data_IF_354960365618
#
_entry.id   IF_354960365618
#
_cell.length_a   1.000
_cell.length_b   1.000
_cell.length_c   1.000
_cell.angle_alpha   90.00
_cell.angle_beta   90.00
_cell.angle_gamma   90.00
#
_symmetry.space_group_name_H-M   'P 1'
#
loop_
_entity.id
_entity.type
_entity.pdbx_description
1 polymer ?
#
# COMPACT_ATOMS: atom_id res chain seq x y z
N UNK A 1 -61.75 -24.21 45.09
CA UNK A 1 -61.36 -24.31 43.74
C UNK A 1 -61.05 -23.40 42.64
N UNK A 2 -59.90 -23.42 42.22
CA UNK A 2 -59.19 -23.19 41.10
C UNK A 2 -60.03 -22.89 39.76
N UNK A 3 -59.42 -21.82 38.90
CA UNK A 3 -58.23 -21.62 37.89
C UNK A 3 -57.48 -20.46 37.65
N UNK A 4 -56.75 -20.30 38.05
CA UNK A 4 -56.11 -19.25 37.25
C UNK A 4 -54.73 -19.67 36.00
N UNK A 5 -55.32 -18.81 34.77
CA UNK A 5 -54.93 -19.21 33.64
C UNK A 5 -53.31 -17.69 33.72
N UNK A 6 -51.95 -18.15 33.84
CA UNK A 6 -51.14 -17.51 33.32
C UNK A 6 -50.88 -17.83 32.00
N UNK A 7 -50.64 -17.20 31.22
CA UNK A 7 -50.30 -16.87 29.56
C UNK A 7 -48.67 -16.33 29.47
N UNK A 8 -47.99 -17.61 29.48
CA UNK A 8 -46.59 -17.41 29.59
C UNK A 8 -46.36 -16.91 28.34
N UNK A 9 -45.58 -15.73 27.54
CA UNK A 9 -44.52 -15.51 26.50
C UNK A 9 -43.62 -15.74 26.76
N UNK A 10 -42.78 -16.61 26.19
CA UNK A 10 -41.57 -17.00 26.00
C UNK A 10 -41.12 -16.22 24.81
N UNK A 11 -40.10 -14.93 24.86
CA UNK A 11 -39.59 -14.31 24.06
C UNK A 11 -37.86 -15.00 24.04
N UNK A 12 -37.70 -15.84 22.70
CA UNK A 12 -36.57 -16.45 22.43
C UNK A 12 -35.42 -15.04 22.11
N UNK A 13 -34.80 -14.70 22.42
CA UNK A 13 -33.64 -14.17 22.79
C UNK A 13 -32.65 -14.53 22.13
N UNK A 14 -32.60 -14.50 20.01
CA UNK A 14 -31.85 -14.72 19.24
C UNK A 14 -30.45 -14.13 19.32
N UNK A 15 -29.49 -14.34 20.32
CA UNK A 15 -28.15 -13.42 20.25
C UNK A 15 -27.64 -13.66 19.04
N UNK A 16 -27.56 -13.29 18.10
CA UNK A 16 -26.45 -12.72 16.35
C UNK A 16 -25.36 -12.69 17.54
N UNK A 17 -24.48 -13.64 17.68
CA UNK A 17 -23.12 -14.00 17.58
C UNK A 17 -22.36 -13.42 16.41
N UNK A 18 -22.08 -11.75 16.52
CA UNK A 18 -20.85 -11.55 15.07
C UNK A 18 -19.47 -12.18 15.41
N UNK A 19 -19.09 -12.82 14.69
CA UNK A 19 -17.72 -13.44 14.76
C UNK A 19 -16.70 -12.15 15.11
N UNK A 20 -16.38 -12.35 16.03
CA UNK A 20 -15.40 -11.54 16.95
C UNK A 20 -14.14 -11.82 15.92
N UNK A 21 -13.39 -10.45 14.96
CA UNK A 21 -12.41 -10.61 14.69
C UNK A 21 -10.95 -11.44 15.16
N UNK A 22 -10.47 -11.80 14.70
CA UNK A 22 -9.37 -12.81 15.21
C UNK A 22 -8.20 -11.74 15.44
N UNK A 23 -7.52 -11.43 16.85
CA UNK A 23 -6.47 -10.75 16.97
C UNK A 23 -5.45 -11.14 16.01
N UNK A 24 -4.57 -9.41 15.45
CA UNK A 24 -3.67 -10.22 14.75
C UNK A 24 -2.27 -11.39 15.43
N UNK A 25 -1.41 -12.04 15.25
CA UNK A 25 -0.36 -12.90 15.62
C UNK A 25 0.10 -11.89 16.15
N UNK A 26 0.48 -12.49 17.37
CA UNK A 26 1.41 -12.09 17.85
C UNK A 26 3.08 -12.52 17.34
N UNK A 27 4.00 -11.49 17.55
CA UNK A 27 5.47 -11.66 17.12
C UNK A 27 6.05 -13.17 17.98
N UNK A 28 5.52 -13.72 19.12
CA UNK A 28 5.95 -14.92 19.64
C UNK A 28 5.24 -15.93 18.50
N UNK A 29 4.02 -15.69 18.16
CA UNK A 29 3.47 -16.85 17.42
C UNK A 29 3.93 -16.93 16.03
N UNK A 30 4.68 -16.23 15.46
CA UNK A 30 5.35 -16.41 14.41
C UNK A 30 6.83 -16.45 14.49
N UNK A 31 6.94 -17.10 15.48
CA UNK A 31 8.69 -17.58 16.01
C UNK A 31 9.46 -16.17 15.88
N UNK A 32 8.85 -14.83 16.25
CA UNK A 32 9.83 -13.71 16.83
C UNK A 32 10.05 -13.47 17.96
N UNK A 33 10.99 -12.67 18.34
CA UNK A 33 10.89 -11.97 19.33
C UNK A 33 10.89 -10.31 19.52
N UNK A 34 9.93 -9.56 20.06
CA UNK A 34 9.99 -8.25 20.26
C UNK A 34 11.33 -7.51 20.77
N UNK A 35 11.81 -7.00 20.08
CA UNK A 35 12.99 -6.41 20.56
C UNK A 35 12.92 -4.70 20.30
N UNK A 36 13.97 -4.04 20.80
CA UNK A 36 13.49 -2.54 20.94
C UNK A 36 12.65 -1.52 20.69
N UNK A 37 12.29 -0.36 19.75
CA UNK A 37 11.35 0.56 19.52
C UNK A 37 9.85 -0.43 18.88
N UNK A 38 9.71 -1.28 19.47
CA UNK A 38 8.36 -2.41 19.50
C UNK A 38 8.64 -3.30 18.12
N UNK A 39 10.16 -3.37 17.89
CA UNK A 39 10.12 -4.10 16.78
C UNK A 39 9.75 -5.54 16.75
N UNK A 40 9.52 -6.58 15.86
CA UNK A 40 9.36 -7.71 16.05
C UNK A 40 10.64 -8.23 15.13
N UNK A 41 11.31 -8.94 15.37
CA UNK A 41 12.44 -9.65 15.07
C UNK A 41 12.23 -11.30 14.92
N UNK A 42 11.82 -11.64 13.40
CA UNK A 42 11.87 -13.05 13.38
C UNK A 42 13.50 -13.86 13.14
N UNK A 43 13.61 -14.47 13.74
CA UNK A 43 14.98 -15.49 13.13
C UNK A 43 14.73 -17.10 13.30
N UNK A 44 15.22 -17.36 12.03
CA UNK A 44 14.68 -19.08 12.12
C UNK A 44 16.19 -19.51 11.40
N UNK A 45 16.73 -20.53 11.55
CA UNK A 45 17.67 -21.25 10.62
C UNK A 45 17.34 -23.01 10.46
N UNK A 46 17.16 -23.40 9.55
CA UNK A 46 16.85 -25.03 9.28
C UNK A 46 17.65 -25.23 8.66
N UNK A 47 17.82 -26.59 8.19
CA UNK A 47 18.90 -27.48 7.76
C UNK A 47 19.52 -27.15 6.36
N UNK A 48 18.42 -26.10 5.83
CA UNK A 48 18.57 -25.97 4.35
C UNK A 48 18.22 -24.09 4.35
N UNK A 49 18.31 -23.85 5.30
CA UNK A 49 17.55 -22.25 5.19
C UNK A 49 18.15 -21.39 5.85
N UNK A 50 18.22 -20.19 5.89
CA UNK A 50 17.93 -19.31 6.86
C UNK A 50 17.25 -18.01 6.66
N UNK A 51 16.41 -17.39 7.58
CA UNK A 51 15.44 -16.34 7.69
C UNK A 51 15.44 -15.40 8.59
N UNK A 52 15.43 -14.34 8.51
CA UNK A 52 15.80 -13.04 9.05
C UNK A 52 14.87 -12.20 8.92
N UNK A 53 13.64 -11.46 9.75
CA UNK A 53 12.38 -10.80 9.15
C UNK A 53 12.20 -9.82 10.66
N UNK A 54 12.41 -8.45 10.34
CA UNK A 54 12.02 -7.01 10.95
C UNK A 54 10.85 -6.74 10.53
N UNK A 55 10.03 -6.46 11.28
CA UNK A 55 8.79 -5.51 11.41
C UNK A 55 8.03 -4.69 12.73
N UNK A 56 7.49 -3.77 12.64
CA UNK A 56 6.97 -2.72 13.98
C UNK A 56 5.48 -3.61 14.12
N UNK A 57 5.38 -4.04 15.50
CA UNK A 57 4.33 -4.44 16.25
C UNK A 57 3.23 -3.46 16.17
N UNK A 58 3.25 -2.28 16.03
CA UNK A 58 2.40 -1.09 16.26
C UNK A 58 2.05 -0.17 15.23
N UNK A 59 1.93 -0.75 14.11
CA UNK A 59 1.40 -0.88 13.04
C UNK A 59 -0.21 -0.93 13.06
N UNK A 60 -0.96 0.72 12.77
CA UNK A 60 -2.47 0.42 13.34
C UNK A 60 -3.15 -0.34 12.31
N UNK A 61 -2.87 -0.72 11.12
CA UNK A 61 -3.30 -2.03 10.63
C UNK A 61 -2.41 -3.00 10.59
N UNK A 62 -2.69 -3.63 11.92
CA UNK A 62 -1.28 -4.68 12.03
C UNK A 62 -1.57 -5.89 11.73
N UNK A 63 -3.33 -5.87 11.77
CA UNK A 63 -3.71 -7.65 10.46
C UNK A 63 -2.94 -7.79 9.19
N UNK A 64 -3.35 -6.60 8.24
CA UNK A 64 -2.71 -6.66 6.95
C UNK A 64 -1.15 -6.93 6.79
N UNK A 65 -0.40 -6.08 8.00
CA UNK A 65 1.52 -6.19 8.15
C UNK A 65 1.32 -7.60 8.53
N UNK A 66 0.91 -7.99 9.32
CA UNK A 66 1.03 -9.46 9.86
C UNK A 66 0.61 -10.32 9.10
N UNK A 67 -0.45 -10.43 8.35
CA UNK A 67 -0.81 -11.27 7.11
C UNK A 67 0.45 -11.48 5.91
N UNK A 68 0.75 -10.54 5.56
CA UNK A 68 1.87 -10.52 4.57
C UNK A 68 2.86 -10.82 4.98
N UNK A 69 3.84 -10.91 6.52
CA UNK A 69 4.62 -11.42 6.34
C UNK A 69 4.72 -12.58 6.46
N UNK A 70 3.12 -13.00 7.20
CA UNK A 70 3.16 -14.76 7.63
C UNK A 70 3.12 -15.77 5.85
N UNK A 71 2.43 -14.93 5.01
CA UNK A 71 2.48 -15.60 3.85
C UNK A 71 3.76 -15.55 3.26
N UNK A 72 4.40 -14.70 3.21
CA UNK A 72 6.00 -14.87 2.53
C UNK A 72 7.00 -15.43 3.45
N UNK A 73 6.72 -15.59 4.73
CA UNK A 73 7.88 -16.62 5.52
C UNK A 73 7.16 -18.13 5.33
N UNK A 74 6.15 -18.37 5.23
CA UNK A 74 5.49 -19.54 5.38
C UNK A 74 5.43 -20.24 3.78
N UNK A 75 5.94 -19.21 2.79
CA UNK A 75 5.74 -20.01 1.29
C UNK A 75 7.31 -19.93 0.99
N UNK A 76 8.16 -19.25 1.57
CA UNK A 76 9.86 -19.50 1.84
C UNK A 76 9.77 -20.80 2.46
N UNK A 77 9.58 -21.00 3.36
CA UNK A 77 10.02 -22.41 4.11
C UNK A 77 9.61 -23.58 3.70
N UNK A 78 8.29 -23.19 3.03
CA UNK A 78 7.58 -24.57 2.54
C UNK A 78 8.50 -24.88 1.17
N UNK A 79 9.29 -23.88 0.34
CA UNK A 79 9.85 -24.10 -0.56
C UNK A 79 11.09 -24.21 0.06
N UNK A 80 11.78 -23.95 0.52
CA UNK A 80 13.04 -23.90 1.03
C UNK A 80 13.34 -25.38 1.52
N UNK A 81 12.47 -25.86 2.62
CA UNK A 81 12.45 -27.61 2.92
C UNK A 81 12.32 -28.80 1.77
N UNK A 82 11.11 -28.41 0.64
CA UNK A 82 10.60 -28.97 0.00
C UNK A 82 12.12 -29.04 -1.32
N UNK A 83 12.84 -28.45 -1.53
CA UNK A 83 13.93 -28.09 -2.55
C UNK A 83 15.21 -28.91 -2.57
N UNK A 84 15.14 -29.37 -1.40
CA UNK A 84 16.69 -30.25 -0.90
C UNK A 84 17.51 -29.66 -0.36
N UNK A 85 19.22 -29.80 0.06
CA UNK A 85 19.98 -29.04 0.22
C UNK A 85 20.84 -28.38 -0.81
N UNK A 86 21.46 -27.20 -0.69
CA UNK A 86 22.29 -26.84 -1.69
C UNK A 86 23.76 -26.70 -0.90
N UNK A 87 24.82 -25.95 -1.92
CA UNK A 87 25.90 -25.55 -0.98
C UNK A 87 26.00 -24.32 0.06
N UNK A 88 25.45 -23.43 -0.63
CA UNK A 88 24.58 -22.28 0.13
C UNK A 88 23.51 -22.96 1.05
N UNK A 89 23.08 -22.25 1.99
CA UNK A 89 21.65 -22.21 2.27
C UNK A 89 20.31 -21.23 1.81
N UNK A 90 19.30 -21.75 1.51
CA UNK A 90 18.41 -20.72 0.66
C UNK A 90 18.40 -19.78 1.84
N UNK A 91 17.98 -18.17 1.82
CA UNK A 91 17.60 -17.34 1.86
C UNK A 91 16.62 -16.06 1.95
N UNK A 92 15.86 -15.82 2.87
CA UNK A 92 14.85 -14.71 3.06
C UNK A 92 15.13 -13.47 4.01
N UNK A 93 15.60 -12.06 3.68
CA UNK A 93 15.19 -11.51 4.53
C UNK A 93 14.78 -10.39 4.23
N UNK A 94 14.07 -9.76 5.63
CA UNK A 94 13.05 -8.73 5.59
C UNK A 94 13.35 -7.50 6.02
N UNK A 95 13.74 -6.11 5.86
CA UNK A 95 13.96 -5.18 6.92
C UNK A 95 12.72 -3.87 6.50
N UNK A 96 12.91 -3.08 7.45
CA UNK A 96 11.96 -2.17 7.33
C UNK A 96 12.05 -0.86 7.40
N UNK A 97 11.27 -0.17 6.86
CA UNK A 97 11.41 1.63 7.01
C UNK A 97 10.32 2.26 7.09
N UNK A 98 9.92 3.38 8.36
CA UNK A 98 9.01 3.66 8.43
C UNK A 98 8.74 4.78 8.56
N UNK A 99 7.72 5.83 8.15
CA UNK A 99 7.08 7.16 7.62
C UNK A 99 5.66 7.68 8.13
N UNK A 100 6.14 9.00 9.01
CA UNK A 100 5.15 9.56 9.03
C UNK A 100 4.76 10.94 8.24
N UNK A 101 3.52 11.45 7.99
CA UNK A 101 3.47 12.68 7.58
C UNK A 101 1.84 13.40 8.04
N UNK A 102 1.94 14.94 8.34
CA UNK A 102 1.06 15.22 8.98
C UNK A 102 1.28 15.85 10.59
N UNK A 103 0.18 16.25 10.91
CA UNK A 103 0.35 16.51 11.97
C UNK A 103 -0.67 15.77 12.50
N UNK A 104 -0.45 15.26 14.36
CA UNK A 104 -1.26 14.10 15.21
C UNK A 104 -2.54 15.16 15.73
N UNK A 105 -4.05 14.58 15.60
CA UNK A 105 -4.10 13.16 15.16
C UNK A 105 -4.54 12.61 13.85
N UNK A 106 -4.18 13.75 13.05
CA UNK A 106 -4.48 13.23 11.42
C UNK A 106 -3.66 12.46 10.86
N UNK A 107 -2.03 12.38 11.38
CA UNK A 107 -1.30 12.21 10.33
C UNK A 107 -1.32 10.97 10.03
N UNK A 108 -0.56 10.45 8.47
CA UNK A 108 -0.58 9.21 8.11
C UNK A 108 0.96 8.45 8.87
N UNK A 109 0.33 7.19 8.92
CA UNK A 109 1.68 5.83 9.53
C UNK A 109 1.95 5.05 8.14
N UNK A 110 3.37 5.33 7.17
CA UNK A 110 3.81 4.33 6.41
C UNK A 110 4.58 3.36 6.86
N UNK A 111 4.46 2.17 6.00
CA UNK A 111 5.47 0.87 6.82
C UNK A 111 5.89 0.36 5.60
N UNK A 112 7.32 0.48 5.05
CA UNK A 112 7.73 -0.32 4.11
C UNK A 112 8.43 -1.62 4.24
N UNK A 113 8.64 -2.51 3.44
CA UNK A 113 8.92 -4.10 3.63
C UNK A 113 9.86 -3.85 2.52
N UNK A 114 11.27 -4.22 2.60
CA UNK A 114 12.24 -4.54 1.64
C UNK A 114 12.30 -6.21 2.00
N UNK A 115 11.99 -6.85 1.17
CA UNK A 115 12.54 -8.29 0.47
C UNK A 115 13.39 -8.71 0.13
N UNK A 116 14.13 -10.05 0.38
CA UNK A 116 15.78 -9.94 -0.34
C UNK A 116 14.91 -11.52 -0.23
N UNK A 117 15.14 -12.53 -0.81
CA UNK A 117 14.98 -13.92 -1.29
C UNK A 117 15.87 -14.30 -2.45
N UNK A 118 16.72 -15.37 -1.67
CA UNK A 118 17.68 -16.74 -2.62
C UNK A 118 17.02 -17.92 -2.43
N UNK A 119 16.35 -18.54 -3.37
CA UNK A 119 15.51 -19.69 -4.10
C UNK A 119 16.75 -20.25 -4.71
N UNK A 120 17.68 -20.60 -4.68
CA UNK A 120 18.78 -20.84 -5.72
C UNK A 120 18.94 -20.63 -7.22
N UNK A 121 18.30 -19.93 -7.59
CA UNK A 121 18.22 -19.55 -8.75
C UNK A 121 19.24 -18.66 -9.61
N UNK A 122 18.84 -17.93 -10.59
CA UNK A 122 20.18 -17.58 -11.69
C UNK A 122 20.43 -16.35 -10.61
N UNK A 123 19.61 -15.62 -10.08
CA UNK A 123 19.72 -14.94 -9.10
C UNK A 123 18.96 -14.24 -8.05
N UNK A 124 19.31 -14.15 -7.10
CA UNK A 124 18.46 -13.70 -5.70
C UNK A 124 17.25 -12.63 -6.38
N UNK A 125 16.19 -12.36 -5.71
CA UNK A 125 15.10 -11.18 -6.28
C UNK A 125 14.93 -10.56 -4.84
N UNK A 126 14.99 -9.08 -4.78
CA UNK A 126 14.67 -7.96 -4.28
C UNK A 126 13.39 -7.40 -4.43
N UNK A 127 12.17 -7.41 -3.39
CA UNK A 127 11.43 -6.33 -3.87
C UNK A 127 10.37 -5.84 -2.29
N UNK A 128 9.66 -4.86 -3.19
CA UNK A 128 9.25 -4.57 -1.92
C UNK A 128 7.23 -4.11 -1.43
N UNK A 129 6.99 -3.99 0.21
CA UNK A 129 6.02 -3.88 -0.10
C UNK A 129 5.43 -2.85 1.10
N UNK A 130 5.05 -2.28 0.54
CA UNK A 130 4.49 -0.60 1.40
C UNK A 130 3.10 -0.84 1.49
N UNK A 131 2.92 -0.81 3.20
CA UNK A 131 1.40 0.06 3.68
C UNK A 131 1.42 1.56 4.13
N UNK A 132 0.54 2.09 3.94
CA UNK A 132 -0.20 3.70 4.08
C UNK A 132 -1.54 3.38 4.91
N UNK A 133 -1.35 4.04 6.28
CA UNK A 133 -2.88 4.41 6.93
C UNK A 133 -2.70 5.56 7.23
N UNK A 134 -3.95 6.25 7.38
CA UNK A 134 -4.67 7.70 7.77
C UNK A 134 -5.27 7.09 8.95
N UNK A 135 -4.44 8.17 10.23
CA UNK A 135 -4.60 7.92 11.62
C UNK A 135 -6.30 8.86 11.95
N UNK A 136 -6.63 9.38 10.94
CA UNK A 136 -7.72 10.20 11.45
C UNK A 136 -9.11 9.54 10.56
N UNK A 137 -9.07 9.24 9.55
CA UNK A 137 -10.04 8.39 9.10
C UNK A 137 -10.04 7.14 9.18
N UNK A 138 -8.73 6.06 9.70
CA UNK A 138 -8.69 5.11 10.69
C UNK A 138 -9.03 3.86 9.09
N UNK A 139 -8.15 4.08 7.73
CA UNK A 139 -8.61 3.74 6.55
C UNK A 139 -6.65 3.40 6.11
N UNK A 140 -7.12 2.28 5.18
CA UNK A 140 -5.48 2.02 4.47
C UNK A 140 -5.69 3.12 3.35
N UNK A 141 -4.16 3.42 3.08
CA UNK A 141 -4.21 4.67 1.61
C UNK A 141 -3.60 3.59 0.43
N UNK A 142 -4.19 3.39 -0.37
CA UNK A 142 -3.58 2.74 -1.23
C UNK A 142 -3.66 3.87 -2.62
N UNK A 143 -2.90 3.57 -3.59
CA UNK A 143 -2.31 4.56 -4.95
C UNK A 143 -3.64 5.14 -5.35
N UNK A 144 -4.79 4.76 -5.67
CA UNK A 144 -6.26 5.14 -6.06
C UNK A 144 -6.75 6.10 -5.19
N UNK A 145 -6.37 5.67 -4.21
CA UNK A 145 -7.25 6.56 -2.78
C UNK A 145 -6.18 8.00 -2.32
N UNK A 146 -4.92 7.78 -3.08
CA UNK A 146 -4.10 8.79 -2.21
C UNK A 146 -4.43 10.23 -3.31
N UNK A 147 -4.93 9.83 -4.42
CA UNK A 147 -5.05 10.76 -5.40
C UNK A 147 -6.61 11.09 -6.07
N UNK A 148 -7.19 12.28 -5.70
CA UNK A 148 -8.71 12.31 -6.29
C UNK A 148 -9.13 11.26 -7.15
N UNK A 149 -9.97 11.25 -7.41
CA UNK A 149 -10.76 10.54 -8.51
C UNK A 149 -10.70 11.02 -10.15
N UNK A 150 -10.40 10.69 -10.95
CA UNK A 150 -10.53 10.82 -12.23
C UNK A 150 -8.85 11.87 -12.58
N UNK A 151 -8.00 11.71 -12.25
CA UNK A 151 -6.92 12.54 -11.94
C UNK A 151 -5.82 11.81 -12.75
N UNK A 152 -4.97 12.34 -13.53
CA UNK A 152 -3.74 11.29 -14.04
C UNK A 152 -2.64 12.03 -13.65
N UNK A 153 -2.30 11.40 -12.22
CA UNK A 153 -0.52 12.14 -11.39
C UNK A 153 0.42 11.03 -12.23
N UNK A 154 0.24 10.61 -12.81
CA UNK A 154 1.90 9.79 -13.38
C UNK A 154 2.13 10.53 -14.02
N UNK A 155 1.21 11.62 -15.40
CA UNK A 155 1.78 12.43 -16.08
C UNK A 155 2.61 13.90 -15.36
N UNK A 156 2.30 14.02 -13.81
CA UNK A 156 3.73 14.47 -13.44
C UNK A 156 4.56 13.44 -12.52
N UNK A 157 4.15 12.93 -12.14
CA UNK A 157 5.16 11.90 -11.25
C UNK A 157 6.25 10.86 -11.99
N UNK A 158 5.90 10.48 -13.59
CA UNK A 158 7.11 9.75 -13.81
C UNK A 158 8.03 10.52 -14.74
N UNK A 159 7.72 11.79 -15.25
CA UNK A 159 9.36 12.83 -15.35
C UNK A 159 10.47 12.53 -14.31
N UNK A 160 9.81 12.67 -12.93
CA UNK A 160 10.32 12.57 -11.88
C UNK A 160 11.10 11.65 -11.67
N UNK A 161 10.55 10.50 -11.67
CA UNK A 161 11.03 9.19 -11.48
C UNK A 161 12.21 8.84 -12.22
N UNK A 162 11.65 8.98 -13.56
CA UNK A 162 12.97 8.59 -14.27
C UNK A 162 13.88 9.20 -14.60
N UNK A 163 13.77 10.77 -14.24
CA UNK A 163 15.42 11.23 -13.85
C UNK A 163 15.95 10.76 -12.93
N UNK A 164 15.09 10.85 -11.41
CA UNK A 164 15.27 10.13 -10.42
C UNK A 164 16.48 8.65 -10.13
N UNK A 165 15.87 7.69 -10.68
CA UNK A 165 16.38 6.32 -11.18
C UNK A 165 17.10 6.39 -11.93
N UNK A 166 17.18 7.52 -12.93
CA UNK A 166 18.31 8.03 -14.08
C UNK A 166 19.79 8.02 -13.38
N UNK A 167 19.44 9.44 -12.24
CA UNK A 167 20.07 9.95 -11.33
C UNK A 167 21.03 8.78 -10.38
N UNK A 168 20.32 8.09 -10.13
CA UNK A 168 20.66 6.97 -8.86
C UNK A 168 21.39 5.99 -9.82
N UNK A 169 21.30 5.56 -10.44
CA UNK A 169 21.89 4.34 -11.40
C UNK A 169 23.13 4.50 -12.17
N UNK A 170 23.44 5.80 -13.01
CA UNK A 170 24.03 5.99 -13.96
C UNK A 170 24.03 5.43 -15.28
N UNK A 171 22.68 4.78 -15.46
CA UNK A 171 22.24 4.36 -16.47
C UNK A 171 21.43 5.14 -17.01
N UNK A 172 21.82 5.03 -18.50
CA UNK A 172 21.43 6.09 -19.54
C UNK A 172 19.93 5.43 -20.12
N UNK A 173 19.57 4.17 -19.70
CA UNK A 173 18.23 3.43 -19.87
C UNK A 173 17.14 3.81 -19.55
N UNK A 174 16.33 4.52 -21.37
CA UNK A 174 14.92 4.91 -20.92
C UNK A 174 13.66 4.30 -20.20
N UNK A 175 13.40 4.07 -19.45
CA UNK A 175 11.88 3.27 -19.58
C UNK A 175 10.94 3.97 -19.72
N UNK A 176 10.25 3.03 -20.61
CA UNK A 176 9.00 3.20 -21.47
C UNK A 176 8.52 3.60 -21.31
N UNK A 177 7.22 4.66 -21.35
CA UNK A 177 5.78 5.36 -20.90
C UNK A 177 4.91 4.73 -21.26
N UNK A 178 4.77 3.75 -21.62
CA UNK A 178 3.99 2.41 -21.22
C UNK A 178 4.02 2.30 -19.75
N UNK A 179 5.21 1.62 -19.04
CA UNK A 179 5.84 1.17 -18.21
C UNK A 179 5.73 2.32 -17.21
N UNK A 180 6.49 3.67 -17.32
CA UNK A 180 6.52 4.46 -16.84
C UNK A 180 5.35 4.99 -16.24
N UNK A 181 3.74 4.92 -17.01
CA UNK A 181 2.48 5.53 -16.88
C UNK A 181 1.88 4.31 -16.22
N UNK A 182 2.09 3.10 -15.90
CA UNK A 182 1.29 2.10 -15.64
C UNK A 182 1.13 2.52 -13.99
N UNK A 183 -0.15 2.23 -13.39
CA UNK A 183 -0.33 2.41 -11.69
C UNK A 183 -0.05 1.55 -10.92
N UNK A 184 0.32 0.14 -11.89
CA UNK A 184 0.47 -0.94 -11.09
C UNK A 184 1.86 -1.22 -10.35
N UNK A 185 2.51 -0.37 -11.23
CA UNK A 185 4.32 -0.14 -10.44
C UNK A 185 4.23 0.94 -9.55
N UNK A 186 3.37 1.81 -9.24
CA UNK A 186 3.62 2.52 -7.93
C UNK A 186 2.83 1.88 -6.64
N UNK A 187 2.56 0.81 -7.10
CA UNK A 187 1.50 0.71 -5.86
C UNK A 187 2.28 0.61 -3.96
N UNK A 188 3.39 0.32 -4.31
CA UNK A 188 4.69 0.31 -2.93
C UNK A 188 5.22 1.62 -2.76
N UNK A 189 4.75 2.67 -1.97
CA UNK A 189 5.24 3.62 -1.53
C UNK A 189 4.98 4.47 -0.09
N UNK A 190 5.94 5.17 0.16
CA UNK A 190 5.60 5.44 1.45
C UNK A 190 5.51 7.34 1.60
N UNK A 191 4.27 7.66 2.42
CA UNK A 191 3.93 9.07 2.56
C UNK A 191 5.28 9.92 3.55
N UNK A 192 5.35 11.24 3.34
CA UNK A 192 6.51 11.98 4.49
C UNK A 192 5.81 13.17 4.33
N UNK A 193 6.57 14.13 5.05
CA UNK A 193 5.91 15.35 5.26
C UNK A 193 6.06 16.35 3.57
N UNK A 194 7.07 15.70 3.00
CA UNK A 194 7.74 16.73 2.11
C UNK A 194 7.00 16.01 0.28
N UNK A 195 7.54 14.06 0.81
CA UNK A 195 7.33 13.65 -0.81
C UNK A 195 6.52 12.69 -0.42
N UNK A 196 6.57 12.11 -1.36
CA UNK A 196 5.92 10.69 -1.84
C UNK A 196 7.18 9.86 -1.98
N UNK A 197 7.35 8.23 -1.40
CA UNK A 197 8.28 8.11 -1.97
C UNK A 197 8.06 6.69 -2.83
N UNK A 198 8.39 6.38 -4.33
CA UNK A 198 8.17 5.31 -4.89
C UNK A 198 8.51 3.90 -4.71
N UNK A 199 8.60 2.73 -4.53
CA UNK A 199 9.49 1.72 -3.97
C UNK A 199 9.58 0.60 -5.44
N UNK A 200 10.35 0.25 -6.42
CA UNK A 200 10.45 -0.84 -7.51
C UNK A 200 10.95 -1.81 -7.03
N UNK A 201 10.28 -3.21 -7.21
CA UNK A 201 10.84 -4.39 -7.49
C UNK A 201 12.61 -4.07 -8.34
N UNK A 202 13.08 -5.48 -8.19
CA UNK A 202 14.01 -5.22 -9.02
C UNK A 202 13.33 -5.99 -10.65
N UNK A 203 13.49 -5.68 -11.34
CA UNK A 203 13.23 -5.70 -13.04
C UNK A 203 11.86 -5.05 -13.60
N UNK A 204 11.58 -4.73 -12.59
CA UNK A 204 9.98 -3.90 -12.60
C UNK A 204 10.22 -2.09 -13.43
N UNK A 205 10.82 -1.20 -13.24
CA UNK A 205 10.97 -0.31 -13.87
C UNK A 205 12.66 -0.09 -14.89
N UNK A 206 13.14 -1.10 -14.44
CA UNK A 206 14.51 -0.89 -15.01
C UNK A 206 15.06 -2.18 -15.28
N UNK A 207 16.07 -2.70 -15.91
CA UNK A 207 16.57 -3.95 -15.87
C UNK A 207 17.28 -4.88 -14.56
N UNK A 208 17.26 -5.72 -14.38
CA UNK A 208 17.19 -6.68 -13.02
C UNK A 208 18.50 -6.28 -12.27
N UNK A 209 19.56 -6.63 -13.41
CA UNK A 209 20.75 -5.77 -12.93
C UNK A 209 21.01 -4.58 -11.85
N UNK A 210 20.15 -3.70 -11.53
CA UNK A 210 19.98 -2.13 -11.10
C UNK A 210 19.52 -2.53 -9.83
N UNK A 211 19.11 -3.67 -9.43
CA UNK A 211 18.30 -4.12 -8.38
C UNK A 211 17.03 -3.59 -7.62
N UNK A 212 16.25 -3.99 -6.99
CA UNK A 212 15.56 -2.54 -6.59
C UNK A 212 15.27 -0.87 -5.78
N UNK A 213 15.28 -0.44 -6.73
CA UNK A 213 14.95 1.03 -6.79
C UNK A 213 14.07 1.58 -6.29
N UNK A 214 14.38 2.88 -5.48
CA UNK A 214 13.30 3.79 -5.01
C UNK A 214 13.16 5.96 -5.94
N UNK A 215 12.19 5.96 -5.51
CA UNK A 215 12.27 7.79 -6.60
C UNK A 215 11.30 8.40 -5.35
N UNK A 216 11.95 8.87 -5.55
CA UNK A 216 11.37 10.73 -4.04
C UNK A 216 10.93 11.56 -5.23
N UNK A 217 9.55 11.79 -5.22
CA UNK A 217 8.61 12.82 -5.80
C UNK A 217 8.06 14.18 -4.52
N UNK A 218 8.60 15.25 -4.57
CA UNK A 218 8.12 16.28 -3.96
C UNK A 218 6.66 15.98 -4.24
N UNK A 219 5.82 16.49 -2.77
CA UNK A 219 4.34 16.72 -2.89
C UNK A 219 3.76 17.68 -3.61
N UNK A 220 4.82 18.71 -3.68
CA UNK A 220 4.14 19.91 -4.35
C UNK A 220 4.65 19.90 -5.56
N UNK A 221 5.34 18.93 -6.34
CA UNK A 221 5.00 18.92 -7.76
C UNK A 221 3.86 17.72 -8.23
N UNK A 222 2.92 17.15 -7.73
CA UNK A 222 1.99 16.59 -7.95
C UNK A 222 0.96 17.49 -7.66
N UNK A 223 -0.07 17.25 -8.75
CA UNK A 223 -1.18 18.45 -8.99
C UNK A 223 -2.00 17.80 -7.76
N UNK A 224 -2.58 19.10 -6.81
CA UNK A 224 -3.69 18.92 -5.58
C UNK A 224 -4.74 18.21 -6.52
N UNK A 225 -5.90 17.01 -5.86
CA UNK A 225 -6.09 17.51 -4.33
C UNK A 225 -5.38 15.99 -3.58
N UNK A 226 -4.45 15.93 -2.56
CA UNK A 226 -4.28 15.07 -1.82
C UNK A 226 -4.74 15.08 -0.89
N UNK A 227 -5.83 13.95 -0.64
CA UNK A 227 -7.53 13.57 0.13
C UNK A 227 -7.13 13.38 1.30
N UNK A 228 -5.47 13.40 1.79
CA UNK A 228 -5.21 13.14 3.15
C UNK A 228 -5.07 14.55 3.93
N UNK A 229 -4.58 15.91 3.12
CA UNK A 229 -4.63 17.10 3.82
C UNK A 229 -5.71 17.91 3.21
N UNK A 230 -7.09 17.83 4.35
CA UNK A 230 -8.13 18.84 4.45
C UNK A 230 -6.95 20.04 4.82
N UNK A 231 -6.66 21.08 4.52
CA UNK A 231 -6.04 22.04 4.79
C UNK A 231 -7.34 22.86 6.21
N UNK A 232 -7.36 22.82 7.17
CA UNK A 232 -8.28 23.78 7.59
C UNK A 232 -7.45 24.61 8.46
N UNK A 233 -6.42 25.55 7.85
CA UNK A 233 -5.53 26.68 8.59
C UNK A 233 -6.18 28.09 7.35
N UNK A 234 -6.54 29.07 8.46
CA UNK A 234 -6.87 30.18 7.72
C UNK A 234 -6.22 30.67 6.64
N UNK A 235 -6.66 31.50 5.39
CA UNK A 235 -5.95 32.26 4.76
C UNK A 235 -5.24 33.29 5.57
N UNK A 236 -4.34 33.21 5.13
CA UNK A 236 -3.71 34.63 5.85
C UNK A 236 -3.70 35.94 4.96
N UNK A 237 -4.96 36.63 4.63
CA UNK A 237 -5.01 37.54 3.95
C UNK A 237 -4.35 38.69 4.72
N UNK A 238 -3.04 39.07 4.77
CA UNK A 238 -2.20 40.13 4.69
C UNK A 238 -2.65 40.96 3.80
N UNK A 239 -4.08 41.42 3.75
CA UNK A 239 -4.14 42.71 2.84
C UNK A 239 -3.81 44.41 3.65
N UNK A 240 -2.86 44.22 3.70
CA UNK A 240 -2.17 46.04 4.62
C UNK A 240 -3.21 46.40 4.09
N UNK A 241 -3.43 47.18 5.77
CA UNK A 241 -4.23 48.50 5.83
C UNK A 241 -3.65 49.66 5.45
N UNK A 242 -4.76 50.43 4.21
CA UNK A 242 -4.95 51.98 3.94
C UNK A 242 -6.22 52.46 4.09
N UNK A 243 -5.54 53.72 4.74
CA UNK A 243 -6.96 54.57 5.48
C UNK A 243 -7.94 54.99 4.91
N UNK A 244 -9.23 54.90 5.09
CA UNK A 244 -10.12 55.22 4.37
C UNK A 244 -10.11 56.70 4.42
N UNK A 245 -10.86 57.63 3.37
CA UNK A 245 -11.73 59.04 3.72
C UNK A 245 -13.57 58.37 3.81
N UNK A 246 -13.90 58.93 4.82
CA UNK A 246 -15.65 59.24 5.25
C UNK A 246 -16.12 59.83 3.70
N UNK A 247 -16.80 59.69 3.32
CA UNK A 247 -18.45 60.54 2.63
C UNK A 247 -19.29 59.50 3.12
N UNK A 248 -20.34 60.90 3.18
CA UNK A 248 -21.52 60.84 3.39
C UNK A 248 -23.02 60.45 2.38
N UNK A 249 -23.72 59.79 3.22
CA UNK A 249 -25.31 59.67 2.71
C UNK A 249 -25.75 60.02 1.47
N UNK A 250 -26.70 59.12 0.90
CA UNK A 250 -28.41 59.35 0.54
C UNK A 250 -29.05 57.52 0.26
N UNK A 251 -29.85 58.17 0.54
CA UNK A 251 -31.59 57.33 0.65
C UNK A 251 -32.29 56.53 -0.50
N UNK A 252 -32.95 55.22 0.07
CA UNK A 252 -34.13 54.98 -0.52
C UNK A 252 -33.95 54.01 -2.21
N UNK A 253 -34.95 53.25 -2.13
CA UNK A 253 -35.36 52.07 -1.21
C UNK A 253 -35.88 51.06 -2.43
N UNK A 254 -35.97 49.66 -2.17
CA UNK A 254 -37.39 48.99 -2.30
C UNK A 254 -36.73 47.74 -4.07
N UNK A 255 -37.59 46.53 -3.34
CA UNK A 255 -37.86 45.39 -4.27
C UNK A 255 -37.02 44.77 -4.56
N UNK A 256 -37.24 43.20 -4.29
CA UNK A 256 -37.93 42.06 -4.13
C UNK A 256 -37.65 40.56 -4.21
N UNK A 257 -38.84 40.11 -3.42
CA UNK A 257 -38.87 38.22 -3.96
C UNK A 257 -37.77 37.35 -4.30
N UNK A 258 -37.26 36.44 -4.13
CA UNK A 258 -38.15 35.45 -3.89
C UNK A 258 -37.14 33.96 -3.41
N UNK A 259 -38.41 33.14 -2.59
CA UNK A 259 -38.13 31.73 -1.86
C UNK A 259 -36.74 31.17 -2.53
N UNK A 260 -36.35 29.46 -1.71
CA UNK A 260 -36.44 28.52 -0.94
C UNK A 260 -35.50 27.59 -0.49
N UNK A 261 -35.34 27.35 0.73
CA UNK A 261 -35.65 26.61 1.65
C UNK A 261 -35.98 24.72 1.17
N UNK A 262 -34.82 24.11 1.80
CA UNK A 262 -35.05 22.81 1.40
C UNK A 262 -35.05 21.74 0.14
N UNK A 263 -34.82 20.79 0.14
CA UNK A 263 -34.72 19.57 0.54
C UNK A 263 -33.82 18.30 0.36
N UNK A 264 -33.89 17.17 1.18
CA UNK A 264 -33.01 16.42 1.46
C UNK A 264 -33.31 15.42 0.93
N UNK A 265 -31.97 13.89 0.66
CA UNK A 265 -32.02 12.42 0.81
C UNK A 265 -32.38 11.98 -0.57
N UNK A 266 -31.67 10.65 -0.86
CA UNK A 266 -31.63 9.40 -0.56
C UNK A 266 -32.11 8.36 -2.18
N UNK A 267 -31.07 8.59 -2.23
CA UNK A 267 -30.50 6.73 -3.12
C UNK A 267 -29.42 6.41 -3.36
N UNK A 268 -29.07 5.99 -2.07
CA UNK A 268 -28.49 4.54 -2.12
C UNK A 268 -29.41 3.17 -2.32
N UNK A 269 -29.37 2.09 -3.07
CA UNK A 269 -29.87 0.90 -2.72
C UNK A 269 -30.20 0.57 -4.59
N UNK A 270 -28.98 -0.06 -5.17
CA UNK A 270 -29.62 -1.78 -5.81
C UNK A 270 -28.14 -1.96 -6.45
N UNK A 271 -27.98 -3.29 -6.55
CA UNK A 271 -27.17 -4.42 -7.64
C UNK A 271 -26.29 -4.55 -6.90
N UNK A 272 -25.86 -4.84 -5.69
CA UNK A 272 -24.84 -6.06 -6.07
C UNK A 272 -26.07 -7.48 -5.92
N UNK A 273 -25.19 -8.06 -7.03
CA UNK A 273 -25.37 -9.52 -7.49
C UNK A 273 -25.10 -9.83 -8.67
N UNK A 274 -23.81 -10.65 -8.77
CA UNK A 274 -23.21 -11.64 -9.72
C UNK A 274 -22.31 -11.54 -10.09
N UNK A 275 -21.28 -12.61 -9.55
CA UNK A 275 -19.64 -12.86 -9.41
C UNK A 275 -19.52 -14.39 -8.49
N UNK A 276 -20.07 -15.51 -9.44
CA UNK A 276 -19.41 -17.11 -9.19
C UNK A 276 -19.85 -17.20 -10.18
N UNK A 277 -17.99 -17.88 -10.16
CA UNK A 277 -17.98 -19.03 -11.57
C UNK A 277 -17.12 -18.23 -12.78
N UNK A 278 -15.55 -18.16 -12.27
CA UNK A 278 -15.09 -18.27 -13.67
C UNK A 278 -13.38 -19.64 -13.15
N UNK A 279 -13.73 -20.54 -13.82
CA UNK A 279 -13.49 -22.06 -13.78
C UNK A 279 -12.30 -21.36 -15.10
N UNK A 280 -11.03 -21.92 -14.33
CA UNK A 280 -9.31 -21.93 -15.29
C UNK A 280 -9.55 -22.72 -16.65
N UNK A 281 -9.29 -22.49 -17.20
CA UNK A 281 -8.77 -23.46 -18.36
C UNK A 281 -7.98 -24.16 -18.26
N UNK A 282 -6.73 -25.34 -18.39
CA UNK A 282 -5.26 -25.96 -18.13
C UNK A 282 -4.69 -25.33 -19.37
N UNK A 283 -3.39 -25.14 -19.00
CA UNK A 283 -2.21 -24.90 -19.80
C UNK A 283 -2.09 -25.89 -20.63
N UNK A 284 -1.95 -26.21 -21.88
CA UNK A 284 -1.22 -26.96 -22.46
C UNK A 284 0.36 -26.91 -22.47
N UNK A 285 0.76 -27.85 -22.14
CA UNK A 285 1.92 -28.28 -22.44
C UNK A 285 2.54 -28.71 -23.85
N UNK A 286 3.45 -27.14 -24.56
CA UNK A 286 4.14 -27.72 -25.99
C UNK A 286 5.81 -28.60 -25.62
N UNK A 287 5.91 -29.52 -26.49
CA UNK A 287 7.28 -30.21 -25.69
C UNK A 287 8.32 -29.32 -26.65
N UNK A 288 9.37 -29.86 -26.06
CA UNK A 288 11.07 -28.82 -26.44
C UNK A 288 11.28 -29.56 -27.71
N UNK A 289 11.86 -28.87 -28.83
CA UNK A 289 12.28 -29.53 -30.20
C UNK A 289 13.77 -29.32 -29.92
N UNK A 290 14.61 -30.76 -29.43
CA UNK A 290 16.30 -30.77 -29.87
C UNK A 290 16.33 -30.23 -30.93
N UNK A 291 17.34 -29.10 -31.31
CA UNK A 291 18.23 -28.88 -32.50
C UNK A 291 19.65 -29.94 -31.56
N UNK A 292 19.98 -30.38 -32.25
CA UNK A 292 21.37 -31.29 -32.52
C UNK A 292 22.33 -29.91 -33.44
N UNK A 293 23.09 -29.71 -33.12
CA UNK A 293 24.27 -29.01 -33.91
C UNK A 293 25.61 -29.36 -33.27
N UNK A 294 26.43 -30.06 -34.38
CA UNK A 294 27.84 -30.96 -34.54
C UNK A 294 28.76 -29.99 -34.77
N UNK A 295 29.58 -30.34 -34.39
CA UNK A 295 31.09 -29.50 -35.40
C UNK A 295 31.71 -28.39 -35.01
N UNK A 296 32.74 -28.67 -33.64
CA UNK A 296 34.29 -27.88 -33.87
C UNK A 296 34.47 -27.08 -35.14
N UNK A 297 36.29 -26.82 -34.95
CA UNK A 297 37.33 -26.29 -34.11
C UNK A 297 38.01 -25.31 -33.34
N UNK A 298 38.85 -25.53 -32.04
CA UNK A 298 39.71 -24.62 -31.76
C UNK A 298 40.73 -23.81 -32.56
N UNK A 299 40.98 -22.92 -32.88
CA UNK A 299 42.36 -22.49 -32.79
C UNK A 299 42.58 -20.62 -32.40
N UNK A 300 44.00 -20.91 -31.93
CA UNK A 300 44.31 -20.03 -30.78
C UNK A 300 43.89 -18.89 -29.54
#
# INVERSE_FOLDING_TARGET
>A
MRLMIAAAMLVSAVLLAWPAAAEPPSCASLGGNVEGAQMCHIHATGSTYTLDITFPQDYPDQQALTDYITLNRDGFVSVATGSGRRDQPYQMDATTEQHAAGQPPHNTRSVVLKFFQDLGGAHPFTWHKAFNYNLGTKQPITFDTLFAPGTTPLDAIYPIVQRELAHQTGLGVAILPSNGLDPTHYQNFAITDTDVIFYFAQGELLPSFAGATQAQVPRNAIPPPWRSEVHTGPASDSIAAAPMPSVSWATHPMIGTTKATLCRASRYTLMMRSARNITMPPQKRSPIALSTQEGSPQVW
#
